data_IF_891381707223
#
_entry.id   IF_891381707223
#
_cell.length_a   1.000
_cell.length_b   1.000
_cell.length_c   1.000
_cell.angle_alpha   90.00
_cell.angle_beta   90.00
_cell.angle_gamma   90.00
#
_symmetry.space_group_name_H-M   'P 1'
#
loop_
_entity.id
_entity.type
_entity.pdbx_description
1 polymer ?
#
# COMPACT_ATOMS: atom_id res chain seq x y z
N UNK A 1 -10.21 -46.44 53.83
CA UNK A 1 -10.92 -44.55 52.38
C UNK A 1 -9.79 -43.60 52.37
N UNK A 2 -9.01 -43.98 52.19
CA UNK A 2 -8.27 -43.10 51.20
C UNK A 2 -7.52 -41.38 51.36
N UNK A 3 -6.36 -41.06 52.24
CA UNK A 3 -5.65 -40.60 50.89
C UNK A 3 -5.52 -39.36 50.47
N UNK A 4 -4.36 -38.96 51.18
CA UNK A 4 -3.36 -37.12 49.98
C UNK A 4 -4.29 -36.01 50.46
N UNK A 5 -2.97 -35.49 51.19
CA UNK A 5 -2.05 -34.23 50.90
C UNK A 5 -1.86 -33.82 49.34
N UNK A 6 -1.63 -32.47 48.74
CA UNK A 6 -0.69 -31.96 49.02
C UNK A 6 -1.19 -31.25 46.95
N UNK A 7 -0.57 -29.89 46.63
CA UNK A 7 -1.13 -28.88 45.62
C UNK A 7 0.07 -28.70 44.62
N UNK A 8 -0.67 -28.15 43.71
CA UNK A 8 0.42 -27.74 42.67
C UNK A 8 1.38 -28.21 41.56
N UNK A 9 0.54 -27.74 40.41
CA UNK A 9 1.30 -27.64 38.94
C UNK A 9 2.31 -28.98 38.74
N UNK A 10 2.54 -29.67 38.24
CA UNK A 10 3.44 -30.29 37.08
C UNK A 10 3.38 -30.57 35.11
N UNK A 11 4.58 -29.95 34.86
CA UNK A 11 4.46 -30.18 33.15
C UNK A 11 6.00 -30.16 33.25
N UNK A 12 6.63 -31.32 32.39
CA UNK A 12 7.27 -32.17 31.81
C UNK A 12 8.82 -31.89 31.59
N UNK A 13 9.83 -32.23 31.90
CA UNK A 13 11.56 -32.47 32.44
C UNK A 13 11.36 -32.85 30.34
N UNK A 14 12.02 -32.45 29.54
CA UNK A 14 13.24 -33.64 28.61
C UNK A 14 14.12 -32.93 28.53
N UNK A 15 15.26 -34.33 27.70
CA UNK A 15 16.53 -34.50 28.02
C UNK A 15 17.27 -33.58 27.14
N UNK A 16 18.76 -33.13 28.13
CA UNK A 16 19.63 -33.14 27.20
C UNK A 16 20.35 -34.00 26.50
N UNK A 17 20.48 -33.60 24.87
CA UNK A 17 21.68 -34.87 24.38
C UNK A 17 22.77 -34.33 24.15
N UNK A 18 24.01 -34.88 24.88
CA UNK A 18 25.24 -35.39 24.52
C UNK A 18 26.00 -34.50 23.34
N UNK A 19 26.53 -33.38 23.46
CA UNK A 19 27.42 -32.78 22.13
C UNK A 19 28.72 -33.79 21.85
N UNK A 20 29.41 -34.33 21.09
CA UNK A 20 30.52 -35.17 21.01
C UNK A 20 31.24 -34.22 20.64
N UNK A 21 32.49 -34.64 21.62
CA UNK A 21 34.04 -34.45 21.54
C UNK A 21 34.41 -34.29 20.27
N UNK A 22 34.61 -33.20 19.21
CA UNK A 22 35.56 -33.11 18.19
C UNK A 22 37.21 -33.19 18.12
N UNK A 23 37.33 -34.65 17.37
CA UNK A 23 38.83 -35.05 17.25
C UNK A 23 39.74 -34.34 16.59
N UNK A 24 41.05 -34.10 16.11
CA UNK A 24 42.22 -33.59 15.95
C UNK A 24 41.90 -33.57 14.42
N UNK A 25 41.33 -32.52 13.89
CA UNK A 25 41.65 -31.75 12.59
C UNK A 25 42.87 -31.11 12.19
N UNK A 26 43.86 -30.95 11.39
CA UNK A 26 44.91 -30.49 11.15
C UNK A 26 44.42 -29.78 10.32
N UNK A 27 44.11 -28.33 11.19
CA UNK A 27 43.87 -26.81 10.08
C UNK A 27 44.86 -26.13 11.21
N UNK A 28 45.60 -24.75 10.60
CA UNK A 28 46.01 -23.97 11.09
C UNK A 28 45.45 -23.05 11.70
N UNK A 29 45.23 -23.07 13.14
CA UNK A 29 44.39 -22.12 13.57
C UNK A 29 44.99 -20.99 13.53
N UNK A 30 43.82 -19.94 12.42
CA UNK A 30 44.13 -18.71 12.45
C UNK A 30 43.22 -17.80 13.61
N UNK A 31 44.37 -17.52 14.74
CA UNK A 31 43.42 -16.81 15.66
C UNK A 31 42.88 -15.68 15.41
N UNK A 32 41.87 -15.48 15.92
CA UNK A 32 41.27 -13.95 15.57
C UNK A 32 41.77 -12.55 15.72
N UNK A 33 42.97 -12.95 16.39
CA UNK A 33 43.88 -11.76 16.46
C UNK A 33 45.00 -11.71 15.61
N UNK A 34 44.79 -12.35 14.47
CA UNK A 34 46.29 -12.82 14.13
C UNK A 34 46.19 -11.54 12.32
N UNK A 35 47.59 -11.69 12.25
CA UNK A 35 47.81 -10.34 11.30
C UNK A 35 46.98 -11.33 9.85
N UNK A 36 47.15 -12.97 9.74
CA UNK A 36 46.63 -13.45 8.91
C UNK A 36 45.03 -12.80 8.41
N UNK A 37 43.87 -12.87 10.14
CA UNK A 37 42.46 -12.39 10.38
C UNK A 37 42.79 -11.47 9.80
N UNK A 38 43.24 -10.07 9.88
CA UNK A 38 43.02 -8.97 9.69
C UNK A 38 43.40 -9.16 7.86
N UNK A 39 44.19 -9.32 7.05
CA UNK A 39 44.52 -10.02 5.52
C UNK A 39 43.43 -10.13 4.98
N UNK A 40 42.61 -11.52 5.61
CA UNK A 40 41.59 -12.08 5.26
C UNK A 40 40.41 -11.14 5.39
N UNK A 41 40.20 -10.27 6.48
CA UNK A 41 39.09 -8.99 6.45
C UNK A 41 39.50 -8.40 5.77
N UNK A 42 40.24 -8.27 5.58
CA UNK A 42 40.50 -6.34 3.97
C UNK A 42 40.22 -6.99 2.81
N UNK A 43 40.58 -7.91 3.06
CA UNK A 43 40.54 -8.87 1.36
C UNK A 43 39.20 -8.65 1.31
N UNK A 44 38.40 -9.41 1.82
CA UNK A 44 36.46 -9.80 1.92
C UNK A 44 35.87 -8.28 1.94
N UNK A 45 36.85 -7.02 2.48
CA UNK A 45 36.32 -5.50 2.55
C UNK A 45 36.35 -4.98 1.43
N UNK A 46 37.71 -5.39 0.97
CA UNK A 46 38.03 -5.25 -0.54
C UNK A 46 37.00 -5.68 -2.14
N UNK A 47 36.94 -7.01 -1.72
CA UNK A 47 35.59 -7.46 -2.59
C UNK A 47 34.60 -6.96 -2.66
N UNK A 48 34.09 -7.09 -1.20
CA UNK A 48 32.25 -6.17 -0.95
C UNK A 48 32.54 -5.06 -1.59
N UNK A 49 33.45 -4.17 -1.75
CA UNK A 49 33.97 -2.82 -2.47
C UNK A 49 33.29 -2.29 -4.06
N UNK A 50 33.72 -3.67 -4.87
CA UNK A 50 33.51 -3.48 -6.03
C UNK A 50 32.22 -4.16 -6.49
N UNK A 51 31.40 -4.82 -5.87
CA UNK A 51 30.42 -5.41 -6.20
C UNK A 51 29.27 -4.41 -6.44
N UNK A 52 29.66 -3.71 -7.26
CA UNK A 52 28.75 -2.75 -7.75
C UNK A 52 27.57 -3.26 -9.02
N UNK A 53 26.30 -3.85 -8.36
CA UNK A 53 25.53 -4.45 -9.14
C UNK A 53 25.24 -3.11 -10.26
N UNK A 54 25.46 -3.99 -11.42
CA UNK A 54 25.08 -3.61 -12.72
C UNK A 54 23.87 -3.04 -12.20
N UNK A 55 23.38 -1.64 -12.56
CA UNK A 55 22.02 -1.17 -12.68
C UNK A 55 21.60 -1.66 -13.41
N UNK A 56 20.72 -2.87 -12.94
CA UNK A 56 20.15 -3.71 -14.75
C UNK A 56 19.22 -2.31 -14.67
N UNK A 57 19.04 -1.96 -16.12
CA UNK A 57 17.82 -1.01 -16.91
C UNK A 57 16.94 -1.74 -17.02
N UNK A 58 16.06 -1.12 -16.22
CA UNK A 58 15.19 -1.59 -15.96
C UNK A 58 14.45 -1.49 -17.69
N UNK A 59 13.28 -2.05 -18.25
CA UNK A 59 12.70 -1.58 -19.04
C UNK A 59 12.02 0.34 -18.40
N UNK A 60 11.79 0.97 -19.65
CA UNK A 60 11.25 2.19 -19.73
C UNK A 60 10.27 2.23 -20.86
N UNK A 61 9.60 1.34 -21.07
CA UNK A 61 8.46 1.59 -22.32
C UNK A 61 7.64 2.68 -22.57
N UNK A 62 7.37 3.90 -23.52
CA UNK A 62 6.77 4.56 -23.65
C UNK A 62 5.10 4.04 -23.40
N UNK A 63 4.33 4.58 -22.70
CA UNK A 63 2.84 4.19 -22.06
C UNK A 63 2.05 5.22 -22.87
N UNK A 64 0.76 5.50 -23.45
CA UNK A 64 -0.18 6.19 -23.71
C UNK A 64 -1.30 6.46 -22.32
N UNK A 65 -1.96 7.77 -22.00
CA UNK A 65 -2.37 7.80 -20.83
C UNK A 65 -3.46 7.12 -21.21
N UNK A 66 -4.50 6.67 -22.37
CA UNK A 66 -5.69 5.88 -22.86
C UNK A 66 -5.28 4.63 -22.29
N UNK A 67 -4.08 3.73 -22.78
CA UNK A 67 -3.38 2.42 -21.33
C UNK A 67 -3.00 2.71 -20.11
N UNK A 68 -3.15 3.89 -19.74
CA UNK A 68 -2.58 4.35 -18.09
C UNK A 68 -4.05 3.80 -17.55
N UNK A 69 -5.22 4.74 -17.82
CA UNK A 69 -6.03 4.82 -17.89
C UNK A 69 -7.06 3.27 -17.83
N UNK A 70 -6.92 2.59 -18.98
CA UNK A 70 -7.56 1.03 -18.94
C UNK A 70 -7.14 0.34 -17.72
N UNK A 71 -5.65 0.71 -17.58
CA UNK A 71 -4.96 -0.69 -16.37
C UNK A 71 -5.90 0.03 -15.36
N UNK A 72 -5.74 1.22 -14.82
CA UNK A 72 -6.43 2.01 -13.70
C UNK A 72 -7.50 1.56 -13.76
N UNK A 73 -8.96 1.74 -14.46
CA UNK A 73 -9.75 1.35 -14.57
C UNK A 73 -10.12 -0.27 -13.96
N UNK A 74 -9.09 -1.06 -14.75
CA UNK A 74 -9.38 -2.50 -14.43
C UNK A 74 -9.56 -2.69 -13.24
N UNK A 75 -7.38 -2.65 -12.41
CA UNK A 75 -7.23 -2.09 -11.10
C UNK A 75 -8.44 -1.87 -10.06
N UNK A 76 -9.11 -1.01 -10.32
CA UNK A 76 -10.38 -0.33 -9.68
C UNK A 76 -11.36 -1.43 -9.76
N UNK A 77 -11.83 -1.99 -10.59
CA UNK A 77 -12.66 -3.04 -11.03
C UNK A 77 -12.22 -4.12 -9.75
N UNK A 78 -11.03 -4.83 -10.09
CA UNK A 78 -10.67 -6.06 -9.37
C UNK A 78 -10.41 -5.90 -7.88
N UNK A 79 -9.95 -4.78 -7.44
CA UNK A 79 -10.48 -4.43 -6.11
C UNK A 79 -12.18 -4.31 -5.76
N UNK A 80 -12.81 -3.70 -6.42
CA UNK A 80 -14.03 -3.78 -6.28
C UNK A 80 -14.83 -5.27 -5.78
N UNK A 81 -14.35 -6.12 -6.90
CA UNK A 81 -14.72 -7.65 -6.74
C UNK A 81 -13.70 -7.80 -5.57
N UNK A 82 -12.70 -7.70 -5.12
CA UNK A 82 -12.45 -8.32 -3.57
C UNK A 82 -12.92 -7.48 -2.63
N UNK A 83 -13.82 -6.98 -2.67
CA UNK A 83 -14.75 -6.06 -1.59
C UNK A 83 -13.89 -5.62 -1.04
N UNK A 84 -13.23 -4.70 -1.63
CA UNK A 84 -12.05 -3.29 -1.54
C UNK A 84 -12.54 -2.10 -1.92
N UNK A 85 -13.90 -1.93 -1.38
CA UNK A 85 -15.01 -0.93 -2.19
C UNK A 85 -14.49 0.51 -1.47
N UNK A 86 -14.09 1.20 -0.88
CA UNK A 86 -12.92 1.82 -0.16
C UNK A 86 -11.96 2.34 -1.56
N UNK A 87 -10.87 1.44 -1.44
CA UNK A 87 -10.10 1.94 -2.66
C UNK A 87 -10.85 2.12 -3.78
N UNK A 88 -11.53 1.02 -4.57
CA UNK A 88 -12.45 1.68 -5.37
C UNK A 88 -12.55 2.47 -5.97
N UNK A 89 -13.60 3.72 -4.92
CA UNK A 89 -14.08 4.48 -4.51
C UNK A 89 -13.77 5.64 -5.12
N UNK A 90 -12.11 5.83 -4.48
CA UNK A 90 -10.58 6.37 -4.25
C UNK A 90 -10.01 6.44 -5.99
N UNK A 91 -10.32 5.36 -6.40
CA UNK A 91 -9.66 5.07 -8.16
C UNK A 91 -10.77 5.86 -8.76
N UNK A 92 -12.26 6.01 -8.30
CA UNK A 92 -12.75 6.16 -9.55
C UNK A 92 -13.21 7.92 -9.26
N UNK A 93 -13.28 8.12 -8.35
CA UNK A 93 -13.83 9.57 -7.60
C UNK A 93 -13.51 10.78 -8.93
N UNK A 94 -12.53 10.77 -9.23
CA UNK A 94 -11.75 11.58 -10.73
C UNK A 94 -11.11 10.84 -11.82
N UNK A 95 -10.27 10.84 -12.96
CA UNK A 95 -10.10 10.44 -13.59
C UNK A 95 -8.45 11.16 -13.35
N UNK A 96 -7.20 10.12 -13.43
CA UNK A 96 -6.15 10.60 -13.21
C UNK A 96 -5.11 11.34 -14.28
N UNK A 97 -4.43 12.37 -14.15
CA UNK A 97 -3.88 12.50 -15.42
C UNK A 97 -2.19 12.04 -15.47
N UNK A 98 -1.68 11.96 -17.08
CA UNK A 98 -0.43 11.99 -17.00
C UNK A 98 0.39 12.86 -17.57
N UNK A 99 1.67 12.93 -16.96
CA UNK A 99 2.70 13.96 -17.14
C UNK A 99 3.73 13.36 -17.27
N UNK A 100 3.86 12.87 -18.32
CA UNK A 100 5.23 11.95 -18.85
C UNK A 100 4.99 10.69 -18.24
N UNK A 101 5.84 10.28 -17.07
CA UNK A 101 5.84 9.34 -16.56
C UNK A 101 5.01 8.89 -14.45
N UNK A 102 4.86 10.40 -14.46
CA UNK A 102 4.15 10.77 -13.50
C UNK A 102 2.54 10.79 -13.50
N UNK A 103 1.84 10.31 -13.07
CA UNK A 103 0.63 9.99 -13.09
C UNK A 103 -0.11 10.85 -11.76
N UNK A 104 -0.59 11.39 -11.90
CA UNK A 104 -1.47 12.93 -10.68
C UNK A 104 -2.86 12.61 -10.63
N UNK A 105 -3.56 12.27 -9.16
CA UNK A 105 -4.31 11.97 -9.00
C UNK A 105 -5.18 13.27 -7.80
N UNK A 106 -6.00 13.98 -7.80
CA UNK A 106 -6.62 14.76 -7.07
C UNK A 106 -7.91 13.92 -6.01
N UNK A 107 -7.27 14.07 -4.97
CA UNK A 107 -8.49 13.89 -3.99
C UNK A 107 -9.25 14.46 -2.92
N UNK A 108 -10.11 14.37 -2.39
CA UNK A 108 -11.20 15.65 -1.85
C UNK A 108 -10.33 15.89 -0.45
N UNK A 109 -9.71 15.22 0.39
CA UNK A 109 -9.29 15.63 1.88
C UNK A 109 -7.79 14.70 2.08
N UNK A 110 -7.47 15.07 2.87
CA UNK A 110 -6.50 14.43 3.63
C UNK A 110 -6.76 12.51 4.12
N UNK A 111 -7.98 12.42 4.72
CA UNK A 111 -8.09 11.64 5.11
C UNK A 111 -7.99 10.09 3.80
N UNK A 112 -8.72 10.47 2.86
CA UNK A 112 -8.51 10.13 1.39
C UNK A 112 -7.18 9.58 0.72
N UNK A 113 -6.62 10.86 0.72
CA UNK A 113 -4.91 10.53 0.69
C UNK A 113 -4.19 9.64 1.18
N UNK A 114 -4.31 9.68 2.93
CA UNK A 114 -3.69 8.94 3.60
C UNK A 114 -4.62 7.73 2.94
N UNK A 115 -5.39 6.88 3.29
CA UNK A 115 -6.09 5.68 2.96
C UNK A 115 -5.64 5.13 1.40
N UNK A 116 -5.73 6.04 0.44
CA UNK A 116 -5.03 5.98 -0.76
C UNK A 116 -3.49 5.55 -0.61
N UNK A 117 -2.69 6.35 -0.03
CA UNK A 117 -1.52 5.79 0.00
C UNK A 117 -1.00 4.61 0.66
N UNK A 118 -1.79 4.04 1.89
CA UNK A 118 -1.82 3.01 2.33
C UNK A 118 -2.28 1.73 1.23
N UNK A 119 -2.75 1.81 0.38
CA UNK A 119 -2.56 0.93 -0.70
C UNK A 119 -1.65 1.65 -2.24
N UNK A 120 -1.21 2.44 -2.16
CA UNK A 120 -0.37 2.72 -3.58
C UNK A 120 0.41 1.71 -3.95
N UNK A 121 0.97 0.81 -3.11
CA UNK A 121 2.38 -0.03 -3.42
C UNK A 121 1.68 -1.05 -4.40
N UNK A 122 0.09 -1.54 -4.30
CA UNK A 122 -0.30 -2.37 -5.24
C UNK A 122 -1.03 -1.98 -6.53
N UNK A 123 -1.59 -0.77 -6.36
CA UNK A 123 -1.48 0.17 -7.71
C UNK A 123 -0.05 0.41 -8.39
N UNK A 124 1.24 0.57 -7.62
CA UNK A 124 2.11 0.97 -8.82
C UNK A 124 2.54 -0.42 -9.26
N UNK A 125 2.60 -1.50 -8.37
CA UNK A 125 2.88 -2.85 -9.19
C UNK A 125 2.23 -3.26 -10.26
N UNK A 126 0.44 -3.02 -10.17
CA UNK A 126 0.09 -3.52 -11.34
C UNK A 126 0.49 -2.69 -12.45
N UNK A 127 0.26 -1.12 -12.33
CA UNK A 127 0.77 -0.35 -13.18
C UNK A 127 2.09 -0.63 -14.31
N UNK A 128 3.32 -0.66 -13.43
CA UNK A 128 4.45 -1.16 -13.77
C UNK A 128 4.79 -2.73 -14.51
N UNK A 129 4.02 -3.16 -14.06
CA UNK A 129 3.88 -4.55 -14.40
C UNK A 129 3.10 -4.98 -16.05
N UNK A 130 2.07 -3.95 -15.80
CA UNK A 130 1.06 -4.02 -17.32
C UNK A 130 1.49 -2.61 -18.14
N UNK A 131 2.26 -2.23 -17.63
CA UNK A 131 2.62 -1.16 -19.02
C UNK A 131 4.34 -0.78 -18.92
N UNK A 132 4.63 -2.22 -18.82
CA UNK A 132 5.96 -2.40 -19.18
C UNK A 132 7.23 -1.00 -18.40
N UNK A 133 6.69 -0.20 -17.58
CA UNK A 133 7.46 0.87 -17.64
C UNK A 133 7.82 1.03 -15.99
N UNK A 134 8.95 1.02 -15.58
CA UNK A 134 9.75 1.27 -14.12
C UNK A 134 9.69 2.36 -13.52
N UNK A 135 9.53 3.37 -14.12
CA UNK A 135 9.44 4.85 -13.61
C UNK A 135 8.55 5.37 -13.58
N UNK A 136 7.64 4.64 -13.65
CA UNK A 136 6.00 5.21 -13.18
C UNK A 136 5.62 5.57 -11.75
N UNK A 137 5.52 6.68 -11.38
CA UNK A 137 5.16 7.50 -10.04
C UNK A 137 3.85 8.21 -9.69
N UNK A 138 3.29 8.02 -8.84
CA UNK A 138 2.29 8.50 -8.63
C UNK A 138 2.24 9.39 -7.17
N UNK A 139 1.71 11.05 -7.88
CA UNK A 139 1.42 11.85 -7.13
C UNK A 139 0.06 12.59 -6.88
N UNK A 140 -0.19 12.45 -5.36
CA UNK A 140 -1.63 12.91 -4.82
C UNK A 140 -1.40 14.02 -4.13
N UNK A 141 -2.43 14.60 -4.99
CA UNK A 141 -3.45 16.37 -4.37
C UNK A 141 -4.46 16.26 -3.71
N UNK A 142 -4.47 17.50 -2.47
CA UNK A 142 -5.49 17.59 -2.29
C UNK A 142 -6.62 18.88 -2.31
N UNK A 143 -7.38 18.42 -2.83
CA UNK A 143 -8.20 19.59 -3.44
C UNK A 143 -9.79 19.96 -2.75
N UNK A 144 -9.85 20.55 -1.73
CA UNK A 144 -10.57 20.68 -0.68
C UNK A 144 -11.45 21.64 -1.27
N UNK A 145 -11.39 22.27 -1.94
CA UNK A 145 -12.60 23.52 -2.61
C UNK A 145 -13.44 22.41 -3.68
N UNK A 146 -12.90 21.21 -4.00
CA UNK A 146 -13.92 20.42 -4.86
C UNK A 146 -14.77 19.66 -3.86
N UNK A 147 -14.44 19.42 -2.52
CA UNK A 147 -15.68 18.88 -1.52
C UNK A 147 -16.72 19.77 -1.07
N UNK A 148 -16.42 21.34 -0.98
CA UNK A 148 -17.03 22.18 -0.46
C UNK A 148 -18.63 22.35 -2.11
N UNK A 149 -17.88 22.12 -3.21
CA UNK A 149 -18.90 21.75 -4.40
C UNK A 149 -19.83 20.34 -4.19
N UNK A 150 -19.37 19.46 -3.80
CA UNK A 150 -20.43 18.19 -3.04
C UNK A 150 -21.21 18.33 -2.02
N UNK A 151 -20.81 19.56 -1.30
CA UNK A 151 -21.51 19.70 -0.02
C UNK A 151 -22.87 20.23 -0.49
N UNK A 152 -23.66 19.17 -1.14
CA UNK A 152 -25.16 19.90 -1.50
C UNK A 152 -25.17 20.59 0.16
N UNK A 153 -25.81 22.21 -0.08
CA UNK A 153 -26.51 22.62 0.85
C UNK A 153 -27.84 22.33 0.95
N UNK A 154 -29.09 22.49 1.68
CA UNK A 154 -30.04 22.13 1.53
C UNK A 154 -30.97 22.32 0.38
N UNK A 155 -30.28 23.26 -0.28
CA UNK A 155 -31.06 23.89 -1.15
C UNK A 155 -30.67 23.24 -2.11
N UNK A 156 -29.62 23.07 -2.67
CA UNK A 156 -29.38 22.11 -3.70
C UNK A 156 -29.76 20.60 -3.80
N UNK A 157 -29.71 19.94 -2.74
CA UNK A 157 -30.33 18.99 -2.51
C UNK A 157 -32.44 19.18 -3.10
N UNK A 158 -32.79 20.02 -2.47
CA UNK A 158 -34.04 20.65 -2.81
C UNK A 158 -33.85 20.80 -4.17
N UNK A 159 -33.48 21.34 -4.89
CA UNK A 159 -33.24 21.42 -6.80
C UNK A 159 -32.74 20.22 -7.40
N UNK A 160 -31.46 19.49 -6.94
CA UNK A 160 -31.77 17.84 -7.31
C UNK A 160 -33.10 17.37 -7.52
N UNK A 161 -33.87 16.92 -6.06
CA UNK A 161 -35.15 16.41 -6.08
C UNK A 161 -36.07 16.35 -7.01
N UNK A 162 -35.91 18.30 -7.24
CA UNK A 162 -37.06 18.65 -8.06
C UNK A 162 -36.67 18.12 -9.60
N UNK A 163 -35.37 18.33 -9.23
CA UNK A 163 -35.46 17.61 -11.11
C UNK A 163 -35.65 16.39 -11.61
N UNK A 164 -35.56 16.03 -10.60
CA UNK A 164 -35.97 14.03 -10.44
C UNK A 164 -37.28 14.09 -10.72
N UNK A 165 -38.46 14.84 -9.68
CA UNK A 165 -39.81 14.99 -9.74
C UNK A 165 -40.42 15.96 -9.01
N UNK A 166 -41.10 16.71 -10.19
CA UNK A 166 -41.46 18.16 -10.01
C UNK A 166 -42.39 18.50 -8.49
N UNK A 167 -43.09 17.33 -8.06
CA UNK A 167 -43.77 16.85 -7.02
C UNK A 167 -43.12 16.95 -5.60
N UNK A 168 -41.64 17.45 -5.89
CA UNK A 168 -41.10 17.95 -4.61
C UNK A 168 -41.65 19.25 -3.77
N UNK A 169 -41.99 20.18 -5.35
CA UNK A 169 -42.27 21.18 -4.61
C UNK A 169 -43.98 20.94 -3.94
N UNK A 170 -45.16 20.48 -4.53
CA UNK A 170 -46.06 19.63 -3.99
C UNK A 170 -45.69 19.28 -2.42
N UNK A 171 -45.45 18.68 -2.39
CA UNK A 171 -44.59 17.99 -0.88
C UNK A 171 -44.22 19.00 0.17
N UNK A 172 -43.44 20.11 -0.67
CA UNK A 172 -42.59 20.91 0.64
C UNK A 172 -44.22 21.92 0.77
N UNK A 173 -44.86 22.23 -0.29
CA UNK A 173 -45.62 22.93 0.45
C UNK A 173 -47.08 22.66 1.28
N UNK A 174 -47.47 21.11 1.08
CA UNK A 174 -48.44 19.89 1.34
C UNK A 174 -47.85 20.17 2.82
N UNK A 175 -46.70 19.95 3.62
CA UNK A 175 -46.22 19.64 4.45
C UNK A 175 -45.75 20.75 5.45
N UNK A 176 -45.51 21.48 4.73
CA UNK A 176 -44.56 23.30 4.98
C UNK A 176 -43.06 23.08 5.46
N UNK A 177 -42.49 22.54 4.55
CA UNK A 177 -41.40 21.91 4.56
C UNK A 177 -40.44 23.30 4.60
N UNK A 178 -40.26 24.20 5.20
CA UNK A 178 -39.31 25.61 5.07
C UNK A 178 -37.83 24.98 5.24
N UNK A 179 -37.15 25.32 4.28
CA UNK A 179 -35.66 25.11 3.89
C UNK A 179 -34.70 26.45 4.88
N UNK A 180 -34.27 26.29 6.35
CA UNK A 180 -33.18 26.98 6.74
C UNK A 180 -31.78 27.41 6.31
N UNK A 181 -32.09 28.16 5.92
CA UNK A 181 -30.56 29.04 5.35
C UNK A 181 -29.34 29.47 6.33
#
# INVERSE_FOLDING_TARGET
MEVKTQPVAETPKVETPATPKPESSTEPKISAFSLSSIRKKKELEASNKSYVKPSSVMPTEEFTETEMLVQWNKYAQRLGDKGLKIMESLLLINDPTLEGTVITLELPNEGSKLDFESQINGLLGHLKGHLHNHDITIEVFVNEAVESKRSLNDQDRYNRLMEINPNIELLRTTFGLDLHT
#
